data_IF_340642889589
#
_entry.id   IF_340642889589
#
_cell.length_a   1.000
_cell.length_b   1.000
_cell.length_c   1.000
_cell.angle_alpha   90.00
_cell.angle_beta   90.00
_cell.angle_gamma   90.00
#
_symmetry.space_group_name_H-M   'P 1'
#
loop_
_entity.id
_entity.type
_entity.pdbx_description
1 polymer ?
#
# COMPACT_ATOMS: atom_id res chain seq x y z
N UNK A 1 37.03 4.23 -4.41
CA UNK A 1 36.33 5.06 -3.68
C UNK A 1 34.69 5.24 -3.89
N UNK A 2 34.09 5.19 -4.79
CA UNK A 2 33.21 5.51 -5.46
C UNK A 2 31.82 4.51 -4.67
N UNK A 3 32.04 3.45 -4.02
CA UNK A 3 30.79 2.39 -3.73
C UNK A 3 30.18 3.24 -2.20
N UNK A 4 30.74 3.88 -1.20
CA UNK A 4 30.73 4.61 0.09
C UNK A 4 29.46 5.52 -0.07
N UNK A 5 30.01 6.20 -1.21
CA UNK A 5 29.04 7.78 -1.56
C UNK A 5 27.74 7.49 -2.45
N UNK A 6 27.30 6.37 -2.80
CA UNK A 6 26.12 6.02 -3.67
C UNK A 6 25.36 5.24 -2.77
N UNK A 7 25.78 4.36 -1.89
CA UNK A 7 24.93 3.97 -0.80
C UNK A 7 24.30 5.28 0.64
N UNK A 8 25.36 6.05 1.23
CA UNK A 8 24.43 7.18 1.73
C UNK A 8 23.85 7.54 0.98
N UNK A 9 23.88 8.23 -0.31
CA UNK A 9 22.87 8.91 -1.14
C UNK A 9 21.74 7.70 -1.64
N UNK A 10 22.02 6.60 -1.64
CA UNK A 10 20.44 6.17 -1.77
C UNK A 10 19.72 6.22 -0.42
N UNK A 11 20.50 5.72 0.29
CA UNK A 11 19.86 5.82 2.06
C UNK A 11 19.18 7.10 2.38
N UNK A 12 20.19 8.22 2.14
CA UNK A 12 19.44 9.82 2.49
C UNK A 12 18.33 10.05 1.60
N UNK A 13 17.87 9.28 0.51
CA UNK A 13 17.16 9.60 -0.40
C UNK A 13 15.60 8.53 0.33
N UNK A 14 16.40 7.46 0.24
CA UNK A 14 14.98 6.49 1.17
C UNK A 14 14.51 6.93 2.41
N UNK A 15 15.29 7.82 3.70
CA UNK A 15 14.88 8.19 4.32
C UNK A 15 14.43 9.47 4.02
N UNK A 16 14.19 10.10 3.34
CA UNK A 16 13.50 11.60 2.78
C UNK A 16 12.12 11.00 2.33
N UNK A 17 11.83 10.04 1.55
CA UNK A 17 10.59 9.93 1.08
C UNK A 17 10.10 9.05 1.93
N UNK A 18 10.70 8.43 3.22
CA UNK A 18 9.52 7.84 4.36
C UNK A 18 9.19 8.70 5.00
N UNK A 19 10.30 10.20 5.48
CA UNK A 19 9.42 11.01 5.93
C UNK A 19 8.31 11.65 4.90
N UNK A 20 8.39 12.00 3.66
CA UNK A 20 7.46 12.91 3.12
C UNK A 20 6.54 11.92 2.79
N UNK A 21 6.53 10.49 3.38
CA UNK A 21 5.72 9.67 2.69
C UNK A 21 4.46 9.55 3.92
N UNK A 22 5.04 9.43 5.46
CA UNK A 22 4.66 9.37 6.49
C UNK A 22 4.05 10.96 6.91
N UNK A 23 4.04 11.89 6.52
CA UNK A 23 3.44 13.14 6.42
C UNK A 23 2.53 12.91 5.91
N UNK A 24 2.58 12.83 4.47
CA UNK A 24 1.59 12.81 3.33
C UNK A 24 0.18 12.02 3.46
N UNK A 25 0.80 10.94 4.24
CA UNK A 25 -0.28 9.54 4.90
C UNK A 25 -0.54 9.79 5.98
N UNK A 26 -0.16 10.56 6.79
CA UNK A 26 -0.73 10.96 8.11
C UNK A 26 -1.93 10.37 8.80
N UNK A 27 -3.17 10.82 7.92
CA UNK A 27 -4.31 10.47 8.31
C UNK A 27 -4.50 8.76 8.34
N UNK A 28 -3.78 8.28 8.02
CA UNK A 28 -4.09 6.31 7.59
C UNK A 28 -3.10 6.04 8.15
N UNK A 29 -1.91 6.88 9.27
CA UNK A 29 -0.91 6.40 9.96
C UNK A 29 -1.14 5.36 11.56
N UNK A 30 -1.89 5.52 11.92
CA UNK A 30 -2.58 4.30 12.71
C UNK A 30 -3.11 3.17 12.21
N UNK A 31 -3.96 3.00 11.20
CA UNK A 31 -4.19 2.05 9.84
C UNK A 31 -2.66 1.75 9.21
N UNK A 32 -1.53 2.41 8.88
CA UNK A 32 -0.31 1.74 8.47
C UNK A 32 0.45 0.67 9.39
N UNK A 33 0.64 1.36 10.45
CA UNK A 33 1.13 0.78 11.69
C UNK A 33 0.73 -0.44 12.57
N UNK A 34 -0.89 -0.65 12.39
CA UNK A 34 -1.65 -1.46 12.55
C UNK A 34 -1.29 -3.15 11.94
N UNK A 35 -0.90 -4.09 12.95
CA UNK A 35 -0.43 -5.18 12.32
C UNK A 35 -1.48 -6.07 11.97
N UNK A 36 -3.27 -6.12 12.17
CA UNK A 36 -3.94 -6.52 11.96
C UNK A 36 -4.67 -6.01 10.81
N UNK A 37 -4.48 -4.74 9.79
CA UNK A 37 -4.54 -4.51 8.86
C UNK A 37 -3.67 -4.78 7.52
N UNK A 38 -4.56 -5.25 6.81
CA UNK A 38 -4.31 -6.05 5.79
C UNK A 38 -3.99 -5.14 4.35
N UNK A 39 -5.58 -4.19 4.41
CA UNK A 39 -5.29 -3.49 3.31
C UNK A 39 -6.10 -2.28 3.65
N UNK A 40 -6.15 -0.89 3.11
CA UNK A 40 -6.34 0.30 3.15
C UNK A 40 -7.49 0.65 2.17
N UNK A 41 -8.27 1.20 2.11
CA UNK A 41 -9.07 1.72 1.11
C UNK A 41 -9.84 3.08 1.55
N UNK A 42 -9.11 3.99 0.32
CA UNK A 42 -9.91 5.15 0.50
C UNK A 42 -10.53 5.91 -0.80
N UNK A 43 -11.77 5.92 -0.68
CA UNK A 43 -12.74 6.11 -1.71
C UNK A 43 -13.12 7.59 -1.96
N UNK A 44 -12.34 8.43 -2.70
CA UNK A 44 -12.80 10.05 -2.37
C UNK A 44 -12.19 10.14 -0.83
N UNK A 45 -11.81 11.75 -0.09
CA UNK A 45 -11.14 12.06 1.01
C UNK A 45 -11.93 11.73 1.96
N UNK A 46 -13.53 11.62 2.04
CA UNK A 46 -13.87 11.11 3.27
C UNK A 46 -14.25 10.07 3.79
N UNK A 47 -14.22 9.01 2.89
CA UNK A 47 -14.31 7.75 3.18
C UNK A 47 -13.41 6.56 3.27
N UNK A 48 -12.63 6.02 4.45
CA UNK A 48 -11.66 4.97 4.66
C UNK A 48 -12.32 3.86 4.66
N UNK A 49 -11.55 2.61 4.59
CA UNK A 49 -11.91 1.66 4.92
C UNK A 49 -10.93 0.37 5.43
N UNK A 50 -10.26 -0.22 6.24
CA UNK A 50 -9.69 -0.91 6.39
C UNK A 50 -9.88 -2.38 6.36
N UNK A 51 -9.04 -3.26 6.05
CA UNK A 51 -9.50 -4.85 6.19
C UNK A 51 -8.21 -5.06 7.40
N UNK A 52 -9.43 -5.72 7.95
CA UNK A 52 -8.76 -6.72 8.96
C UNK A 52 -9.25 -8.28 8.81
N UNK A 53 -8.31 -9.34 9.05
CA UNK A 53 -8.89 -10.29 9.43
C UNK A 53 -9.96 -10.92 8.35
N UNK A 54 -9.61 -10.33 7.13
CA UNK A 54 -10.57 -10.62 5.78
C UNK A 54 -11.78 -10.00 6.24
N UNK A 55 -11.88 -9.15 7.11
CA UNK A 55 -13.25 -8.03 7.21
C UNK A 55 -12.73 -6.92 7.17
N UNK A 56 -13.94 -6.57 6.15
CA UNK A 56 -13.68 -4.63 5.58
C UNK A 56 -14.91 -4.22 6.58
N UNK A 57 -14.04 -2.97 6.90
CA UNK A 57 -14.65 -1.95 8.03
C UNK A 57 -14.28 -1.04 7.97
N UNK A 58 -15.18 -0.01 7.78
CA UNK A 58 -15.21 1.34 8.07
C UNK A 58 -14.56 2.05 9.01
N UNK A 59 -13.78 3.04 8.39
CA UNK A 59 -12.96 3.85 9.83
C UNK A 59 -12.79 5.30 9.64
N UNK A 60 -13.04 5.66 10.94
CA UNK A 60 -13.49 7.49 11.55
C UNK A 60 -12.72 8.53 10.49
N UNK A 61 -10.92 8.05 10.33
CA UNK A 61 -10.69 8.59 9.53
C UNK A 61 -11.04 9.69 8.11
N UNK A 62 -10.14 10.73 7.59
CA UNK A 62 -10.24 11.11 6.51
C UNK A 62 -8.94 11.80 6.39
N UNK A 63 -9.22 12.06 4.43
CA UNK A 63 -8.34 13.41 4.63
C UNK A 63 -9.24 14.34 4.76
N UNK A 64 -8.66 15.86 4.78
CA UNK A 64 -9.16 16.95 4.97
C UNK A 64 -9.85 17.39 3.81
N UNK A 65 -9.25 17.41 2.33
CA UNK A 65 -10.08 17.67 1.02
C UNK A 65 -9.56 16.79 0.37
N UNK A 66 -9.78 17.13 -0.97
CA UNK A 66 -9.54 15.80 -1.95
C UNK A 66 -8.30 15.99 -2.17
N UNK A 67 -7.71 17.61 -2.44
CA UNK A 67 -6.48 17.99 -2.72
C UNK A 67 -5.42 17.52 -2.05
N UNK A 68 -5.56 17.36 -0.51
CA UNK A 68 -4.46 16.72 0.50
C UNK A 68 -4.66 15.07 -0.17
N UNK A 69 -5.63 14.47 -0.46
CA UNK A 69 -5.49 12.63 -1.02
C UNK A 69 -4.63 13.20 -2.38
N UNK A 70 -4.89 14.00 -3.34
CA UNK A 70 -4.39 14.08 -5.07
C UNK A 70 -3.01 14.50 -4.21
N UNK A 71 -2.09 15.06 -3.39
CA UNK A 71 -0.82 15.21 -2.70
C UNK A 71 -0.38 14.25 -2.11
N UNK A 72 -1.23 13.52 -1.63
CA UNK A 72 -0.53 12.27 -0.91
C UNK A 72 -0.13 10.99 -2.38
N UNK A 73 -1.33 11.08 -3.01
CA UNK A 73 -0.98 10.02 -4.12
C UNK A 73 0.24 10.93 -4.92
N UNK A 74 0.46 11.92 -5.48
CA UNK A 74 1.54 12.42 -5.96
C UNK A 74 2.60 11.91 -5.42
N UNK A 75 2.88 12.16 -4.42
CA UNK A 75 4.10 11.92 -3.27
C UNK A 75 4.21 10.48 -3.72
N UNK A 76 3.53 9.86 -3.83
CA UNK A 76 3.88 8.24 -3.91
C UNK A 76 4.31 8.27 -5.96
N UNK A 77 3.85 8.88 -6.59
CA UNK A 77 4.44 8.97 -7.85
C UNK A 77 5.88 9.10 -8.04
N UNK A 78 6.83 9.77 -6.90
CA UNK A 78 8.05 10.32 -7.13
C UNK A 78 8.53 9.05 -6.84
N UNK A 79 8.36 8.21 -5.86
CA UNK A 79 9.00 7.15 -5.93
C UNK A 79 9.27 5.84 -6.75
N UNK A 80 8.28 6.13 -7.55
CA UNK A 80 7.88 4.31 -8.52
C UNK A 80 8.58 4.89 -10.13
N UNK A 81 8.90 6.22 -10.25
CA UNK A 81 9.64 6.32 -11.60
C UNK A 81 8.36 6.19 -12.44
N UNK A 82 7.05 7.25 -12.00
CA UNK A 82 5.65 6.49 -12.92
C UNK A 82 4.84 7.82 -12.64
N UNK A 83 4.02 8.33 -13.38
CA UNK A 83 3.53 9.69 -13.31
C UNK A 83 1.64 9.33 -13.01
N UNK A 84 1.10 10.47 -12.30
CA UNK A 84 -0.15 10.06 -12.69
C UNK A 84 -1.22 11.32 -13.09
N UNK A 85 -1.98 11.10 -13.81
CA UNK A 85 -2.57 12.88 -14.70
C UNK A 85 -3.79 12.21 -15.16
N UNK A 86 -4.17 12.81 -15.89
CA UNK A 86 -6.16 13.15 -16.06
C UNK A 86 -5.71 12.22 -17.87
N UNK A 87 -4.54 12.03 -18.05
CA UNK A 87 -4.27 11.40 -19.38
C UNK A 87 -3.80 10.25 -18.75
N UNK A 88 -3.29 9.68 -17.81
CA UNK A 88 -2.52 8.74 -17.43
C UNK A 88 -3.32 8.30 -15.89
N UNK A 89 -4.65 8.34 -15.53
CA UNK A 89 -5.71 8.23 -14.27
C UNK A 89 -5.04 7.17 -13.57
N UNK A 90 -4.01 6.23 -13.69
CA UNK A 90 -4.29 5.43 -13.14
C UNK A 90 -2.84 4.69 -12.44
N UNK A 91 -2.19 4.33 -11.48
CA UNK A 91 -1.14 4.76 -10.64
C UNK A 91 -1.12 2.87 -9.98
N UNK A 92 -0.14 1.86 -10.80
CA UNK A 92 -0.33 0.82 -10.21
C UNK A 92 1.35 0.48 -9.72
N UNK A 93 1.28 0.61 -8.48
CA UNK A 93 3.24 0.36 -7.69
C UNK A 93 3.50 -0.70 -6.54
N UNK A 94 4.46 -0.72 -6.12
CA UNK A 94 4.76 -1.54 -5.46
C UNK A 94 5.82 -0.59 -4.63
N UNK A 95 6.03 -0.23 -3.19
CA UNK A 95 6.68 0.93 -2.51
C UNK A 95 7.52 -0.09 -1.60
N UNK A 96 8.86 0.41 -1.45
CA UNK A 96 10.14 -0.23 -0.55
C UNK A 96 10.10 -1.26 0.48
N UNK A 97 8.62 -0.75 1.39
CA UNK A 97 8.08 -1.68 2.34
C UNK A 97 7.50 -2.90 1.26
N UNK A 98 7.36 -3.51 0.37
CA UNK A 98 6.95 -4.26 -0.55
C UNK A 98 5.58 -4.08 -0.53
N UNK A 99 4.60 -3.23 0.19
CA UNK A 99 3.46 -2.70 0.21
C UNK A 99 3.21 -2.08 -1.22
N UNK A 100 1.97 -3.28 -1.59
CA UNK A 100 1.03 -2.93 -3.12
C UNK A 100 0.55 -1.37 -2.90
N UNK A 101 0.70 -0.31 -3.64
CA UNK A 101 -0.44 0.81 -4.05
C UNK A 101 -1.16 0.57 -5.64
N UNK A 102 -2.64 0.71 -5.40
CA UNK A 102 -3.17 1.43 -6.49
C UNK A 102 -4.10 2.51 -6.37
N UNK A 103 -3.85 3.72 -7.19
CA UNK A 103 -4.37 4.78 -6.82
C UNK A 103 -4.69 5.37 -8.62
N UNK A 104 -6.55 5.61 -8.77
CA UNK A 104 -7.11 6.17 -9.27
C UNK A 104 -7.67 7.69 -8.99
N UNK A 105 -7.52 8.33 -10.36
CA UNK A 105 -7.83 9.58 -10.32
C UNK A 105 -9.08 10.12 -11.16
N UNK A 106 -9.86 11.06 -11.34
CA UNK A 106 -10.29 12.44 -12.52
C UNK A 106 -9.75 12.11 -13.54
N UNK A 107 -10.00 11.96 -14.00
CA UNK A 107 -11.99 11.32 -14.94
C UNK A 107 -11.75 10.16 -15.20
N UNK A 108 -10.96 8.84 -14.30
CA UNK A 108 -11.26 7.59 -14.82
C UNK A 108 -11.88 7.39 -12.79
N UNK A 109 -12.37 8.27 -12.25
CA UNK A 109 -13.01 7.95 -11.04
C UNK A 109 -14.02 8.98 -10.89
N UNK A 110 -15.39 8.72 -11.00
CA UNK A 110 -16.23 9.35 -10.35
C UNK A 110 -16.36 9.82 -9.01
N UNK A 111 -15.77 9.64 -7.86
CA UNK A 111 -16.08 9.86 -6.79
C UNK A 111 -14.76 10.15 -5.84
N UNK A 112 -14.23 11.21 -6.42
CA UNK A 112 -13.03 11.56 -6.89
C UNK A 112 -11.56 10.77 -6.63
N UNK A 113 -10.43 11.55 -6.63
CA UNK A 113 -9.50 10.24 -6.48
C UNK A 113 -9.49 8.87 -4.90
N UNK A 114 -8.89 7.89 -5.47
CA UNK A 114 -9.28 6.47 -5.20
C UNK A 114 -7.72 6.43 -4.72
N UNK A 115 -7.66 5.58 -3.24
CA UNK A 115 -6.16 4.95 -3.54
C UNK A 115 -6.39 3.88 -2.25
N UNK A 116 -5.92 2.38 -2.85
CA UNK A 116 -5.64 1.39 -1.85
C UNK A 116 -4.28 1.16 -1.49
N UNK A 117 -4.13 0.23 -0.25
CA UNK A 117 -2.95 0.12 0.03
C UNK A 117 -3.08 -1.07 0.47
N UNK A 118 -2.32 -1.93 -0.03
CA UNK A 118 -2.35 -3.38 0.23
C UNK A 118 -0.32 -3.54 1.09
N UNK A 119 -0.36 -4.28 2.34
CA UNK A 119 0.63 -3.80 3.31
C UNK A 119 0.81 -5.30 2.41
N UNK A 120 2.19 -5.31 2.50
CA UNK A 120 3.23 -6.64 2.74
C UNK A 120 3.20 -7.47 4.05
N UNK A 121 3.06 -8.65 3.98
CA UNK A 121 3.03 -9.52 5.16
C UNK A 121 4.56 -10.59 5.02
N UNK A 122 5.10 -10.38 5.53
CA UNK A 122 6.22 -11.21 5.72
C UNK A 122 6.32 -12.17 6.05
N UNK A 123 4.60 -13.15 6.84
CA UNK A 123 4.49 -14.03 6.98
C UNK A 123 4.18 -15.05 6.10
N UNK A 124 5.20 -15.68 5.44
CA UNK A 124 5.11 -16.71 4.68
C UNK A 124 4.23 -17.74 5.00
N UNK A 125 3.49 -18.20 4.58
CA UNK A 125 2.30 -19.64 4.97
C UNK A 125 3.24 -20.84 4.86
N UNK A 126 3.36 -22.02 5.32
CA UNK A 126 3.63 -22.64 5.00
C UNK A 126 2.79 -23.69 4.57
N UNK A 127 3.14 -25.11 3.86
CA UNK A 127 1.95 -25.80 3.59
C UNK A 127 1.30 -26.63 5.01
N UNK A 128 2.14 -26.69 5.89
CA UNK A 128 0.95 -27.26 7.04
C UNK A 128 0.01 -25.85 7.33
N UNK A 129 0.57 -24.49 7.30
CA UNK A 129 -0.62 -23.52 7.48
C UNK A 129 -1.94 -23.68 6.78
N UNK A 130 -1.62 -23.66 5.48
CA UNK A 130 -2.47 -23.77 4.59
C UNK A 130 -2.82 -25.65 4.95
N UNK A 131 -2.66 -26.55 5.15
CA UNK A 131 -3.61 -27.68 5.23
C UNK A 131 -4.04 -26.96 6.50
N UNK A 132 -3.76 -26.37 7.76
CA UNK A 132 -4.35 -26.45 8.87
C UNK A 132 -5.31 -25.35 8.97
N UNK A 133 -5.74 -24.27 7.32
CA UNK A 133 -6.09 -23.59 7.12
C UNK A 133 -7.32 -24.47 6.43
N UNK A 134 -7.22 -25.25 5.94
CA UNK A 134 -8.02 -25.75 4.95
C UNK A 134 -8.14 -25.33 3.31
N UNK A 135 -7.46 -25.03 2.86
CA UNK A 135 -6.87 -24.27 1.36
C UNK A 135 -5.77 -25.51 0.78
N UNK A 136 -5.30 -26.62 1.61
CA UNK A 136 -5.03 -26.91 0.60
C UNK A 136 -5.25 -28.97 1.77
N UNK A 137 -5.79 -29.49 1.02
CA UNK A 137 -5.71 -31.43 1.52
C UNK A 137 -4.10 -31.87 1.95
N UNK A 138 -4.24 -32.77 3.07
CA UNK A 138 -3.27 -33.34 3.04
C UNK A 138 -2.34 -34.09 2.11
N UNK A 139 -3.19 -35.11 1.25
CA UNK A 139 -2.97 -35.61 0.43
C UNK A 139 -2.05 -34.88 -0.69
N UNK A 140 -3.00 -33.39 -1.10
CA UNK A 140 -2.63 -32.24 -1.71
C UNK A 140 -0.77 -31.59 -1.68
N UNK A 141 -0.36 -31.65 -0.10
CA UNK A 141 0.46 -31.00 0.23
C UNK A 141 1.99 -32.08 -0.02
N UNK A 142 1.31 -33.39 0.22
CA UNK A 142 2.05 -34.61 0.18
C UNK A 142 3.07 -34.83 -1.43
N UNK A 143 1.84 -34.22 -2.16
CA UNK A 143 2.45 -34.45 -3.88
C UNK A 143 2.87 -33.32 -4.24
N UNK A 144 2.77 -31.77 -3.34
CA UNK A 144 3.47 -30.37 -3.56
C UNK A 144 5.18 -30.78 -3.40
N UNK A 145 5.26 -31.56 -1.89
CA UNK A 145 6.88 -31.90 -1.25
C UNK A 145 7.44 -32.61 -2.48
N UNK A 146 7.18 -33.08 -3.28
CA UNK A 146 7.82 -34.25 -3.92
C UNK A 146 8.26 -33.55 -4.61
#
# INVERSE_FOLDING_TARGET
MNSSNSKEQSMSRAAVFEASLAYFLQPLATLLEDPTVTEIMVNGHERVFAERRGKLESVATRFDDEDALLSAIHNLTQYVDRDISAEQPILDARLPSGARVHAIIPPASRVGPCLTIRKFRPDVLSLDDLVRLGSLSPEAREFVEL
#
